data_IF_779481423575
#
_entry.id   IF_779481423575
#
_cell.length_a   1.000
_cell.length_b   1.000
_cell.length_c   1.000
_cell.angle_alpha   90.00
_cell.angle_beta   90.00
_cell.angle_gamma   90.00
#
_symmetry.space_group_name_H-M   'P 1'
#
loop_
_entity.id
_entity.type
_entity.pdbx_description
1 polymer ?
#
# COMPACT_ATOMS: atom_id res chain seq x y z
N UNK A 1 -38.80 11.48 0.49
CA UNK A 1 -38.05 12.20 -0.90
C UNK A 1 -36.84 11.29 -0.93
N UNK A 2 -37.03 10.61 -2.09
CA UNK A 2 -36.00 9.30 -2.06
C UNK A 2 -34.70 10.14 -3.11
N UNK A 3 -33.43 10.54 -2.73
CA UNK A 3 -32.82 10.73 -3.58
C UNK A 3 -32.53 9.63 -4.02
N UNK A 4 -32.87 9.47 -5.83
CA UNK A 4 -32.22 8.34 -6.50
C UNK A 4 -31.15 8.82 -6.90
N UNK A 5 -29.79 8.52 -6.22
CA UNK A 5 -28.45 9.00 -6.65
C UNK A 5 -28.45 8.23 -7.85
N UNK A 6 -28.36 9.22 -8.92
CA UNK A 6 -28.28 8.95 -10.51
C UNK A 6 -26.78 9.07 -10.40
N UNK A 7 -26.45 7.85 -10.80
CA UNK A 7 -24.49 7.99 -11.29
C UNK A 7 -24.37 9.15 -12.12
N UNK A 8 -26.09 9.89 -13.37
CA UNK A 8 -25.29 10.85 -13.66
C UNK A 8 -25.57 12.24 -12.82
N UNK A 9 -26.41 12.37 -11.51
CA UNK A 9 -25.51 13.62 -11.04
C UNK A 9 -24.40 13.42 -10.11
N UNK A 10 -23.88 12.17 -9.92
CA UNK A 10 -22.92 12.60 -9.52
C UNK A 10 -21.83 12.83 -10.45
N UNK A 11 -21.72 12.20 -11.45
CA UNK A 11 -20.60 12.87 -12.55
C UNK A 11 -20.76 14.27 -12.96
N UNK A 12 -22.17 14.68 -13.05
CA UNK A 12 -22.39 16.08 -13.05
C UNK A 12 -21.88 16.72 -12.01
N UNK A 13 -22.58 16.47 -10.38
CA UNK A 13 -22.09 17.39 -8.89
C UNK A 13 -20.18 17.72 -9.53
N UNK A 14 -19.58 15.95 -9.35
CA UNK A 14 -18.00 16.15 -9.59
C UNK A 14 -18.02 17.37 -10.65
N UNK A 15 -18.11 16.96 -12.09
CA UNK A 15 -17.37 18.17 -12.77
C UNK A 15 -18.37 19.45 -13.06
N UNK A 16 -19.49 19.98 -12.26
CA UNK A 16 -20.06 21.05 -12.15
C UNK A 16 -19.43 21.80 -10.93
N UNK A 17 -18.78 21.02 -9.59
CA UNK A 17 -17.67 21.52 -8.89
C UNK A 17 -16.45 21.90 -8.84
N UNK A 18 -16.13 21.36 -10.26
CA UNK A 18 -14.63 21.35 -10.68
C UNK A 18 -14.65 22.63 -11.79
N UNK A 19 -15.97 22.65 -12.81
CA UNK A 19 -15.84 23.58 -13.61
C UNK A 19 -15.90 25.03 -13.01
N UNK A 20 -17.14 25.13 -11.46
CA UNK A 20 -16.74 26.47 -10.76
C UNK A 20 -15.99 27.08 -10.76
N UNK A 21 -14.78 26.25 -10.39
CA UNK A 21 -13.67 27.47 -10.27
C UNK A 21 -13.18 27.40 -11.34
N UNK A 22 -14.07 27.79 -12.97
CA UNK A 22 -13.11 28.07 -13.83
C UNK A 22 -12.38 26.99 -15.00
N UNK A 23 -12.01 27.55 -15.65
CA UNK A 23 -10.80 26.37 -16.92
C UNK A 23 -9.53 26.08 -15.52
N UNK A 24 -9.32 26.65 -14.70
CA UNK A 24 -8.22 26.44 -13.66
C UNK A 24 -8.70 25.51 -12.81
N UNK A 25 -9.54 24.83 -12.65
CA UNK A 25 -10.19 23.88 -12.08
C UNK A 25 -10.15 22.95 -12.81
N UNK A 26 -10.26 22.57 -13.98
CA UNK A 26 -10.29 21.11 -15.22
C UNK A 26 -8.54 21.16 -15.56
N UNK A 27 -7.43 22.08 -15.04
CA UNK A 27 -6.37 21.83 -15.60
C UNK A 27 -5.86 21.60 -13.92
N UNK A 28 -5.98 21.65 -13.07
CA UNK A 28 -5.86 21.70 -11.77
C UNK A 28 -6.28 20.24 -11.28
N UNK A 29 -7.50 19.83 -11.95
CA UNK A 29 -7.98 18.46 -11.74
C UNK A 29 -6.91 17.44 -12.44
N UNK A 30 -6.41 17.81 -14.07
CA UNK A 30 -5.85 16.87 -14.79
C UNK A 30 -4.24 16.63 -13.77
N UNK A 31 -3.88 17.60 -13.86
CA UNK A 31 -2.56 17.62 -12.71
C UNK A 31 -2.21 17.29 -11.37
N UNK A 32 -3.73 17.17 -10.55
CA UNK A 32 -3.78 16.88 -9.54
C UNK A 32 -3.51 14.85 -9.84
N UNK A 33 -4.06 14.34 -10.71
CA UNK A 33 -4.78 13.38 -11.45
C UNK A 33 -3.26 12.43 -11.79
N UNK A 34 -2.39 13.78 -12.93
CA UNK A 34 -1.36 13.34 -13.25
C UNK A 34 -0.24 12.63 -11.88
N UNK A 35 -0.38 13.74 -10.97
CA UNK A 35 0.75 13.45 -9.95
C UNK A 35 0.33 12.29 -8.88
N UNK A 36 -1.10 12.59 -8.46
CA UNK A 36 -1.38 10.87 -7.87
C UNK A 36 -1.08 9.74 -8.71
N UNK A 37 -1.55 9.73 -9.67
CA UNK A 37 -1.04 8.20 -11.07
C UNK A 37 0.34 8.50 -11.18
N UNK A 38 1.10 9.33 -10.71
CA UNK A 38 2.70 8.81 -10.51
C UNK A 38 3.19 7.97 -9.35
N UNK A 39 2.28 9.19 -7.92
CA UNK A 39 2.57 8.24 -6.93
C UNK A 39 1.81 7.23 -6.49
N UNK A 40 0.97 6.73 -7.58
CA UNK A 40 0.50 5.71 -7.41
C UNK A 40 1.71 4.01 -8.60
N UNK A 41 1.98 4.79 -9.22
CA UNK A 41 3.27 4.01 -10.36
C UNK A 41 4.26 4.00 -8.93
N UNK A 42 4.74 4.65 -8.40
CA UNK A 42 5.42 4.97 -7.34
C UNK A 42 5.54 3.65 -6.42
N UNK A 43 4.50 3.50 -5.85
CA UNK A 43 3.70 2.63 -4.93
C UNK A 43 4.01 1.39 -5.34
N UNK A 44 2.91 1.17 -6.82
CA UNK A 44 3.12 0.01 -6.95
C UNK A 44 4.70 -1.28 -7.81
N UNK A 45 5.67 -0.17 -7.58
CA UNK A 45 7.04 -0.60 -7.79
C UNK A 45 7.89 -0.54 -6.08
N UNK A 46 7.15 -0.15 -4.73
CA UNK A 46 7.56 -0.66 -3.88
C UNK A 46 6.50 -2.08 -3.51
N UNK A 47 6.57 -3.12 -4.07
CA UNK A 47 6.01 -4.01 -3.67
C UNK A 47 6.43 -4.64 -2.71
N UNK A 48 5.88 -5.62 -1.85
CA UNK A 48 5.86 -5.86 -0.40
C UNK A 48 7.29 -6.87 -0.45
N UNK A 49 7.89 -7.19 -1.32
CA UNK A 49 9.09 -7.77 -2.00
C UNK A 49 10.44 -7.40 -1.54
N UNK A 50 10.06 -5.72 -1.38
CA UNK A 50 11.80 -5.02 -1.19
C UNK A 50 11.52 -4.83 -0.14
N UNK A 51 10.50 -4.20 0.60
CA UNK A 51 9.89 -3.31 1.96
C UNK A 51 10.53 -3.92 2.74
N UNK A 52 10.21 -5.69 2.79
CA UNK A 52 9.87 -6.22 3.69
C UNK A 52 11.13 -6.95 3.86
N UNK A 53 11.88 -7.35 3.39
CA UNK A 53 13.82 -7.65 3.55
C UNK A 53 14.45 -6.52 4.28
N UNK A 54 13.89 -5.28 3.80
CA UNK A 54 14.71 -4.14 4.13
C UNK A 54 13.95 -3.60 5.82
N UNK A 55 13.16 -4.02 6.24
CA UNK A 55 12.41 -4.16 7.53
C UNK A 55 13.12 -5.37 8.47
N UNK A 56 13.38 -6.54 7.91
CA UNK A 56 13.63 -7.62 8.39
C UNK A 56 15.33 -7.55 8.53
N UNK A 57 15.94 -6.92 8.26
CA UNK A 57 17.52 -6.39 8.57
C UNK A 57 17.75 -5.26 9.77
N UNK A 58 16.89 -3.85 9.43
CA UNK A 58 16.53 -3.09 10.65
C UNK A 58 16.34 -4.23 11.97
N UNK A 59 15.37 -4.74 11.57
CA UNK A 59 14.61 -5.21 13.22
C UNK A 59 15.75 -6.40 13.93
N UNK A 60 16.49 -6.85 13.27
CA UNK A 60 17.86 -7.55 13.45
C UNK A 60 18.64 -6.43 13.74
N UNK A 61 19.22 -5.96 13.71
CA UNK A 61 19.86 -4.54 13.69
C UNK A 61 19.13 -4.03 15.21
N UNK A 62 18.31 -4.08 15.60
CA UNK A 62 17.21 -3.64 16.66
C UNK A 62 17.22 -4.82 17.68
N UNK A 63 18.31 -6.08 17.59
CA UNK A 63 18.26 -7.33 18.34
C UNK A 63 17.08 -8.01 18.68
N UNK A 64 16.05 -7.67 17.80
CA UNK A 64 14.49 -8.31 17.27
C UNK A 64 14.64 -9.85 17.20
N UNK A 65 14.22 -10.76 17.38
CA UNK A 65 13.65 -12.06 17.00
C UNK A 65 12.81 -12.24 15.74
N UNK A 66 13.19 -13.27 15.10
CA UNK A 66 11.82 -13.87 13.95
C UNK A 66 11.12 -14.48 14.99
N UNK A 67 10.92 -14.72 16.09
CA UNK A 67 9.56 -14.91 16.85
C UNK A 67 8.70 -14.11 17.14
N UNK A 68 9.52 -12.95 17.70
CA UNK A 68 9.00 -11.78 17.74
C UNK A 68 8.29 -10.67 17.06
N UNK A 69 8.79 -11.05 15.65
CA UNK A 69 7.97 -10.70 14.58
C UNK A 69 7.04 -11.38 14.17
N UNK A 70 7.13 -12.77 13.96
CA UNK A 70 6.11 -13.54 13.74
C UNK A 70 4.80 -13.22 14.70
N UNK A 71 5.19 -13.06 16.15
CA UNK A 71 4.05 -12.51 16.70
C UNK A 71 3.62 -11.86 16.55
N UNK A 72 4.29 -10.65 16.10
CA UNK A 72 3.72 -9.28 16.27
C UNK A 72 2.60 -9.55 15.06
N UNK A 73 3.42 -10.08 13.49
CA UNK A 73 2.70 -10.57 12.43
C UNK A 73 1.61 -11.01 12.94
N UNK A 74 0.95 -11.98 13.71
CA UNK A 74 0.08 -12.75 14.15
C UNK A 74 -1.00 -11.25 14.92
N UNK A 75 -0.80 -10.35 15.55
CA UNK A 75 -1.11 -9.75 16.42
C UNK A 75 -2.05 -8.36 15.33
N UNK A 76 -1.42 -8.30 13.72
CA UNK A 76 -2.34 -7.44 13.16
C UNK A 76 -3.26 -7.98 12.22
N UNK A 77 -4.63 -7.31 11.85
CA UNK A 77 -5.85 -8.37 11.69
C UNK A 77 -5.59 -8.36 10.01
N UNK A 78 -4.79 -9.13 9.47
CA UNK A 78 -4.52 -9.13 8.04
C UNK A 78 -5.52 -10.05 7.83
N UNK A 79 -6.14 -9.31 6.57
CA UNK A 79 -7.32 -10.01 5.77
C UNK A 79 -7.20 -11.24 4.69
N UNK A 80 -5.77 -10.93 4.43
CA UNK A 80 -5.21 -12.00 3.26
C UNK A 80 -4.52 -12.81 3.69
N UNK A 81 -5.12 -14.31 3.51
CA UNK A 81 -3.92 -15.25 4.48
C UNK A 81 -3.45 -15.72 3.38
N UNK A 82 -2.91 -15.50 2.27
CA UNK A 82 -1.72 -15.33 1.13
C UNK A 82 -0.64 -14.98 1.64
N UNK A 83 -1.30 -13.36 1.91
CA UNK A 83 -0.02 -12.19 2.49
C UNK A 83 0.79 -12.58 3.52
N UNK A 84 -0.44 -13.24 4.67
CA UNK A 84 0.28 -13.48 5.56
C UNK A 84 1.26 -14.97 5.16
N UNK A 85 1.10 -16.14 4.68
CA UNK A 85 1.66 -17.45 4.18
C UNK A 85 3.07 -16.43 3.47
N UNK A 86 3.16 -15.44 2.85
CA UNK A 86 4.52 -15.19 2.31
C UNK A 86 5.02 -14.36 2.98
N UNK A 87 4.52 -13.57 3.82
CA UNK A 87 5.05 -12.95 5.18
C UNK A 87 6.10 -14.11 6.15
N UNK A 88 5.40 -15.24 6.39
CA UNK A 88 5.86 -16.43 7.19
C UNK A 88 7.30 -17.02 6.06
N UNK A 89 6.74 -17.39 4.55
CA UNK A 89 7.69 -17.54 3.75
C UNK A 89 9.13 -16.84 3.30
N UNK A 90 8.39 -15.79 3.48
CA UNK A 90 9.82 -14.80 3.54
C UNK A 90 10.82 -14.81 5.21
N UNK A 91 10.01 -14.68 6.27
CA UNK A 91 10.90 -15.03 7.34
C UNK A 91 11.73 -16.03 7.74
N UNK A 92 10.71 -17.50 6.82
CA UNK A 92 11.85 -18.38 6.81
C UNK A 92 13.28 -18.52 6.34
N UNK A 93 12.55 -18.44 4.82
CA UNK A 93 14.08 -17.93 3.79
C UNK A 93 15.00 -16.90 4.44
N UNK A 94 15.07 -15.88 5.11
CA UNK A 94 15.93 -14.92 5.67
C UNK A 94 16.40 -15.47 7.18
N UNK A 95 15.82 -16.70 7.92
CA UNK A 95 16.42 -17.18 8.99
C UNK A 95 17.08 -18.74 8.42
N UNK A 96 16.82 -19.38 7.10
CA UNK A 96 17.62 -20.49 6.78
C UNK A 96 19.00 -19.79 5.80
N UNK A 97 19.23 -18.97 4.87
CA UNK A 97 20.10 -18.55 4.35
C UNK A 97 21.05 -18.08 5.51
N UNK A 98 21.15 -18.01 6.50
CA UNK A 98 22.28 -18.23 7.13
C UNK A 98 23.02 -19.15 7.64
N UNK A 99 22.18 -20.10 7.50
CA UNK A 99 23.15 -21.55 8.25
C UNK A 99 24.46 -22.44 7.26
N UNK A 100 24.51 -21.20 5.93
CA UNK A 100 25.16 -22.45 4.61
C UNK A 100 26.51 -21.57 4.83
N UNK A 101 27.14 -20.49 5.59
CA UNK A 101 27.75 -19.34 5.91
C UNK A 101 28.74 -19.27 7.14
N UNK A 102 28.63 -20.61 8.03
CA UNK A 102 29.26 -20.67 9.29
C UNK A 102 30.00 -22.18 9.15
#
# INVERSE_FOLDING_TARGET
>A
MLITASPSLGTAAITSSLAVLGPFGMLGGIAALGILSFISRAITKFSFENVFPAVLIKLRADGITSEDIREEINKYPISSKELKQKLEEFIEEFSEGENDEQ
#
